data_IF_543796898002
#
_entry.id   IF_543796898002
#
_cell.length_a   1.000
_cell.length_b   1.000
_cell.length_c   1.000
_cell.angle_alpha   90.00
_cell.angle_beta   90.00
_cell.angle_gamma   90.00
#
_symmetry.space_group_name_H-M   'P 1'
#
loop_
_entity.id
_entity.type
_entity.pdbx_description
1 polymer ?
#
# COMPACT_ATOMS: atom_id res chain seq x y z
N UNK A 1 0.95 26.70 10.89
CA UNK A 1 0.07 26.56 9.50
C UNK A 1 -0.22 26.82 8.60
N UNK A 2 0.04 26.25 7.59
CA UNK A 2 -0.55 26.69 6.07
C UNK A 2 -1.87 27.97 6.20
N UNK A 3 -1.90 29.18 5.83
CA UNK A 3 -3.39 29.83 5.72
C UNK A 3 -4.36 28.76 5.05
N UNK A 4 -5.19 29.56 5.70
CA UNK A 4 -6.42 29.25 5.41
C UNK A 4 -6.74 29.14 3.79
N UNK A 5 -6.42 30.19 3.31
CA UNK A 5 -6.09 30.48 1.96
C UNK A 5 -5.92 29.67 0.96
N UNK A 6 -5.18 28.72 1.37
CA UNK A 6 -4.32 27.81 0.80
C UNK A 6 -5.36 26.61 1.14
N UNK A 7 -5.72 26.22 1.85
CA UNK A 7 -6.69 24.76 2.44
C UNK A 7 -7.78 24.93 1.52
N UNK A 8 -8.48 26.73 1.62
CA UNK A 8 -9.97 27.01 0.81
C UNK A 8 -9.44 26.38 -1.20
N UNK A 9 -7.97 26.77 -1.17
CA UNK A 9 -7.86 26.59 -2.55
C UNK A 9 -8.27 25.22 -3.31
N UNK A 10 -7.61 23.99 -2.35
CA UNK A 10 -7.84 22.98 -2.51
C UNK A 10 -8.77 22.48 -3.70
N UNK A 11 -10.52 22.98 -2.61
CA UNK A 11 -11.87 23.39 -3.28
C UNK A 11 -11.96 23.91 -4.16
N UNK A 12 -10.96 24.93 -4.48
CA UNK A 12 -11.51 25.13 -6.50
C UNK A 12 -11.08 24.13 -7.34
N UNK A 13 -10.48 23.31 -6.88
CA UNK A 13 -10.15 22.06 -8.08
C UNK A 13 -10.87 21.02 -7.71
N UNK A 14 -11.81 20.87 -9.33
CA UNK A 14 -12.63 19.63 -9.01
C UNK A 14 -12.11 18.28 -8.89
N UNK A 15 -10.82 18.19 -9.24
CA UNK A 15 -10.37 16.88 -8.99
C UNK A 15 -9.74 16.34 -7.56
N UNK A 16 -9.37 17.58 -7.00
CA UNK A 16 -9.24 17.80 -5.33
C UNK A 16 -10.45 17.20 -4.58
N UNK A 17 -11.43 18.00 -5.27
CA UNK A 17 -13.02 18.01 -4.49
C UNK A 17 -13.83 16.59 -4.74
N UNK A 18 -13.90 16.24 -5.87
CA UNK A 18 -13.79 14.98 -6.62
C UNK A 18 -13.53 13.89 -5.20
N UNK A 19 -12.29 13.54 -5.18
CA UNK A 19 -11.37 13.09 -4.46
C UNK A 19 -12.40 13.23 -2.54
N UNK A 20 -12.46 14.80 -2.58
CA UNK A 20 -12.85 14.82 -0.78
C UNK A 20 -14.27 14.30 -0.47
N UNK A 21 -15.11 14.21 -1.72
CA UNK A 21 -16.67 14.26 -1.59
C UNK A 21 -16.84 13.01 -1.32
N UNK A 22 -16.07 12.14 -2.59
CA UNK A 22 -16.08 10.64 -2.65
C UNK A 22 -15.82 9.75 -0.85
N UNK A 23 -14.54 10.26 -0.58
CA UNK A 23 -14.32 9.91 0.86
C UNK A 23 -15.31 10.17 1.83
N UNK A 24 -16.49 11.12 1.81
CA UNK A 24 -17.45 11.59 2.85
C UNK A 24 -18.41 10.67 2.81
N UNK A 25 -18.75 9.57 1.38
CA UNK A 25 -19.43 8.79 1.73
C UNK A 25 -18.69 6.72 2.61
N UNK A 26 -17.99 7.24 3.17
CA UNK A 26 -17.66 6.03 4.20
C UNK A 26 -18.59 5.91 5.09
N UNK A 27 -19.00 4.56 5.32
CA UNK A 27 -19.96 4.54 6.29
C UNK A 27 -19.43 3.65 7.45
N UNK A 28 -19.46 3.38 8.59
CA UNK A 28 -19.13 2.35 9.73
C UNK A 28 -20.36 1.87 10.43
N UNK A 29 -21.66 1.78 9.29
CA UNK A 29 -23.09 1.39 10.32
C UNK A 29 -22.88 0.06 10.09
N UNK A 30 -22.46 -0.87 9.35
CA UNK A 30 -22.02 -2.38 9.25
C UNK A 30 -21.10 -2.85 9.05
N UNK A 31 -20.54 -4.02 9.52
CA UNK A 31 -19.30 -4.77 9.47
C UNK A 31 -19.04 -4.69 8.16
N UNK A 32 -20.18 -4.63 6.90
CA UNK A 32 -19.56 -4.62 5.29
C UNK A 32 -19.03 -3.38 5.02
N UNK A 33 -19.55 -2.24 5.65
CA UNK A 33 -19.54 -1.11 5.64
C UNK A 33 -17.75 -0.77 6.22
N UNK A 34 -17.95 -1.27 7.71
CA UNK A 34 -16.26 -1.44 8.17
C UNK A 34 -15.34 -2.19 7.20
N UNK A 35 -15.54 -3.09 6.61
CA UNK A 35 -14.35 -3.68 5.83
C UNK A 35 -14.33 -2.95 4.43
N UNK A 36 -15.24 -2.19 4.09
CA UNK A 36 -15.34 -1.24 2.62
C UNK A 36 -14.26 0.13 2.90
N UNK A 37 -14.72 0.46 4.16
CA UNK A 37 -13.81 1.94 4.40
C UNK A 37 -12.40 1.67 5.34
N UNK A 38 -12.07 0.09 5.58
CA UNK A 38 -10.83 0.30 6.29
C UNK A 38 -10.16 -0.32 4.77
N UNK A 39 -10.90 -0.65 3.61
CA UNK A 39 -9.94 -0.88 2.27
C UNK A 39 -9.94 0.35 1.98
N UNK A 40 -10.57 1.08 1.61
CA UNK A 40 -10.96 2.62 1.27
C UNK A 40 -9.34 3.45 1.69
N UNK A 41 -9.55 3.62 3.06
CA UNK A 41 -8.91 4.42 3.85
C UNK A 41 -7.42 3.49 3.99
N UNK A 42 -7.50 2.91 4.34
CA UNK A 42 -6.24 1.63 4.13
C UNK A 42 -5.27 1.27 3.33
N UNK A 43 -5.94 0.94 2.46
CA UNK A 43 -5.57 0.34 1.39
C UNK A 43 -4.87 1.12 0.19
N UNK A 44 -6.19 2.10 -0.11
CA UNK A 44 -6.17 2.99 -1.43
C UNK A 44 -6.30 4.09 -1.11
N UNK A 45 -6.24 5.08 -0.52
CA UNK A 45 -6.20 6.01 0.40
C UNK A 45 -4.58 6.59 0.97
N UNK A 46 -4.19 5.60 1.87
CA UNK A 46 -2.95 5.91 2.01
C UNK A 46 -1.85 4.79 1.68
N UNK A 47 -1.98 3.56 1.13
CA UNK A 47 -1.36 2.98 0.14
C UNK A 47 -1.44 3.00 -1.58
N UNK A 48 -2.04 3.93 -1.84
CA UNK A 48 -1.85 4.02 -3.29
C UNK A 48 -2.02 6.04 -3.80
N UNK A 49 -3.26 6.32 -3.22
CA UNK A 49 -3.32 7.92 -3.83
C UNK A 49 -2.47 8.76 -3.31
N UNK A 50 -1.76 8.83 -2.01
CA UNK A 50 -1.14 9.59 -1.58
C UNK A 50 0.75 8.97 -2.55
N UNK A 51 1.14 7.91 -3.46
CA UNK A 51 2.04 7.53 -3.93
C UNK A 51 2.17 7.90 -4.98
N UNK A 52 1.25 8.77 -5.51
CA UNK A 52 1.38 9.50 -7.37
C UNK A 52 1.70 10.77 -6.65
N UNK A 53 1.20 11.46 -5.65
CA UNK A 53 2.33 12.72 -5.18
C UNK A 53 3.48 12.19 -5.31
N UNK A 54 4.02 10.97 -3.98
CA UNK A 54 5.37 10.44 -3.60
C UNK A 54 6.23 10.86 -4.59
N UNK A 55 5.57 10.00 -5.56
CA UNK A 55 6.34 9.99 -7.19
C UNK A 55 6.96 11.04 -7.71
N UNK A 56 6.19 11.84 -7.89
CA UNK A 56 5.83 13.53 -8.51
C UNK A 56 7.07 14.00 -7.46
N UNK A 57 7.03 14.16 -6.53
CA UNK A 57 7.53 14.89 -5.61
C UNK A 57 8.92 14.14 -5.31
N UNK A 58 9.36 12.78 -5.78
CA UNK A 58 11.01 12.26 -5.12
C UNK A 58 11.77 12.27 -6.29
N UNK A 59 11.09 12.54 -7.73
CA UNK A 59 11.42 12.96 -8.53
C UNK A 59 12.52 14.04 -8.87
N UNK A 60 12.14 14.91 -8.05
CA UNK A 60 13.72 16.52 -7.91
C UNK A 60 14.48 16.01 -7.46
N UNK A 61 14.16 15.66 -5.84
CA UNK A 61 15.73 14.86 -5.12
C UNK A 61 16.38 14.02 -6.29
N UNK A 62 15.77 13.11 -7.18
CA UNK A 62 16.68 12.09 -8.06
C UNK A 62 17.37 13.49 -9.04
N UNK A 63 17.17 14.37 -9.54
CA UNK A 63 18.29 15.41 -9.68
C UNK A 63 18.90 16.49 -8.83
N UNK A 64 18.97 15.96 -7.90
CA UNK A 64 19.62 16.78 -6.78
C UNK A 64 18.61 18.20 -6.61
N UNK A 65 17.55 18.36 -6.84
CA UNK A 65 16.90 19.62 -6.25
C UNK A 65 16.25 19.34 -4.98
N UNK A 66 16.04 20.28 -4.35
CA UNK A 66 15.11 20.54 -3.47
C UNK A 66 14.83 18.87 -2.41
N UNK A 67 16.27 18.97 -2.03
CA UNK A 67 16.92 17.80 -1.15
C UNK A 67 16.49 17.87 0.60
N UNK A 68 15.84 18.86 1.15
CA UNK A 68 15.26 19.19 2.14
C UNK A 68 13.87 18.34 1.94
N UNK A 69 13.28 18.49 0.82
CA UNK A 69 11.88 17.86 0.84
C UNK A 69 11.77 16.46 0.70
N UNK A 70 13.08 16.05 -0.36
CA UNK A 70 13.10 14.87 -0.16
C UNK A 70 13.07 13.89 0.91
N UNK A 71 14.04 14.29 2.06
CA UNK A 71 14.04 13.69 3.18
C UNK A 71 12.72 13.71 3.83
N UNK A 72 12.06 14.99 3.96
CA UNK A 72 10.45 15.20 4.37
C UNK A 72 9.54 14.00 3.51
N UNK A 73 9.56 14.12 2.71
CA UNK A 73 8.81 12.99 2.10
C UNK A 73 9.02 11.41 2.06
N UNK A 74 10.58 11.17 2.28
CA UNK A 74 10.57 9.56 2.60
C UNK A 74 10.48 9.52 3.91
N UNK A 75 10.10 10.37 4.43
CA UNK A 75 9.77 9.82 6.42
C UNK A 75 8.18 9.85 6.20
N UNK A 76 7.36 11.00 5.28
CA UNK A 76 6.13 10.59 5.27
C UNK A 76 5.88 9.22 4.26
N UNK A 77 6.52 8.52 3.25
CA UNK A 77 6.34 7.64 2.62
C UNK A 77 6.41 6.16 3.31
N UNK A 78 7.86 6.47 4.38
CA UNK A 78 7.37 5.25 5.30
C UNK A 78 6.69 5.26 6.64
N UNK A 79 5.85 6.82 7.10
CA UNK A 79 4.76 6.58 7.44
C UNK A 79 3.27 5.89 6.85
N UNK A 80 3.28 6.44 5.95
CA UNK A 80 2.00 5.79 5.08
C UNK A 80 1.71 4.69 4.76
N UNK A 81 3.27 3.87 4.76
CA UNK A 81 3.80 2.57 3.92
C UNK A 81 3.43 1.62 5.56
N UNK A 82 3.56 2.01 6.65
CA UNK A 82 3.33 1.68 7.51
C UNK A 82 1.68 1.37 8.26
N UNK A 83 1.02 2.13 7.84
CA UNK A 83 -0.89 2.97 8.32
C UNK A 83 -1.12 1.95 7.05
N UNK A 84 -0.63 2.03 5.58
CA UNK A 84 -1.55 1.06 4.81
C UNK A 84 -1.39 -0.43 5.25
N UNK A 85 -0.21 -0.87 5.64
CA UNK A 85 0.16 -2.33 6.20
C UNK A 85 -0.71 -2.66 7.37
N UNK A 86 -0.46 -1.75 8.24
CA UNK A 86 -1.22 -2.07 9.36
C UNK A 86 -2.75 -2.41 9.30
N UNK A 87 -3.64 -1.45 8.43
CA UNK A 87 -4.61 -1.18 8.10
C UNK A 87 -5.05 -2.54 7.37
N UNK A 88 -4.15 -3.40 6.41
CA UNK A 88 -4.60 -4.13 5.74
C UNK A 88 -4.64 -5.43 6.68
N UNK A 89 -3.54 -5.85 7.39
CA UNK A 89 -3.42 -6.75 8.35
C UNK A 89 -5.17 -7.06 9.04
N UNK A 90 -5.38 -5.46 9.48
CA UNK A 90 -6.35 -5.45 10.27
C UNK A 90 -7.67 -5.58 9.15
N UNK A 91 -7.88 -5.46 8.68
CA UNK A 91 -9.10 -5.99 6.96
C UNK A 91 -8.75 -7.77 7.41
N UNK A 92 -7.55 -7.88 7.27
CA UNK A 92 -7.52 -9.34 6.98
C UNK A 92 -8.09 -10.06 7.79
N UNK A 93 -7.67 -9.54 9.33
CA UNK A 93 -7.71 -9.91 10.18
C UNK A 93 -9.60 -10.25 10.71
N UNK A 94 -10.32 -8.93 10.40
CA UNK A 94 -12.10 -8.51 10.51
C UNK A 94 -12.42 -9.25 9.45
N UNK A 95 -11.95 -9.70 7.98
CA UNK A 95 -13.15 -10.38 7.15
C UNK A 95 -12.40 -12.18 8.53
N UNK A 96 -11.19 -12.45 8.65
CA UNK A 96 -11.33 -13.93 9.43
C UNK A 96 -12.00 -14.03 10.20
N UNK A 97 -12.66 -12.88 11.06
CA UNK A 97 -13.16 -13.22 12.20
C UNK A 97 -14.61 -13.02 11.85
N UNK A 98 -15.17 -12.12 10.26
CA UNK A 98 -16.59 -11.96 9.93
C UNK A 98 -16.77 -12.95 8.75
N UNK A 99 -16.16 -13.92 7.77
CA UNK A 99 -16.53 -14.83 7.12
C UNK A 99 -17.45 -14.68 6.61
N UNK A 100 -18.74 -14.60 7.23
CA UNK A 100 -20.34 -14.60 6.46
C UNK A 100 -20.41 -12.81 5.77
N UNK A 101 -19.59 -11.93 5.76
CA UNK A 101 -19.69 -10.96 4.97
C UNK A 101 -18.97 -10.93 3.88
N UNK A 102 -18.00 -11.83 3.54
CA UNK A 102 -16.61 -11.96 2.54
C UNK A 102 -17.29 -12.88 1.39
N UNK A 103 -18.32 -12.35 0.46
CA UNK A 103 -19.33 -12.59 -0.45
C UNK A 103 -18.46 -12.21 -2.01
N UNK A 104 -19.30 -12.57 -2.97
CA UNK A 104 -18.35 -12.08 -4.08
C UNK A 104 -18.86 -10.29 -4.63
N UNK A 105 -20.00 -10.06 -3.53
CA UNK A 105 -20.66 -8.65 -3.88
C UNK A 105 -19.54 -7.77 -3.17
N UNK A 106 -18.83 -7.85 -1.85
CA UNK A 106 -18.41 -7.01 -0.96
C UNK A 106 -16.78 -7.12 -2.07
N UNK A 107 -16.61 -8.16 -2.54
CA UNK A 107 -15.48 -8.04 -3.11
C UNK A 107 -14.93 -7.21 -4.37
N UNK A 108 -16.29 -7.22 -5.11
CA UNK A 108 -16.74 -6.21 -6.16
C UNK A 108 -16.48 -5.05 -5.97
N UNK A 109 -17.44 -5.05 -4.41
CA UNK A 109 -17.33 -3.10 -4.31
C UNK A 109 -16.14 -2.97 -3.48
N UNK A 110 -15.14 -3.40 -2.88
CA UNK A 110 -13.50 -3.18 -3.02
C UNK A 110 -12.66 -2.70 -4.36
N UNK A 111 -13.13 -3.96 -5.35
CA UNK A 111 -12.24 -3.95 -6.08
C UNK A 111 -12.82 -2.38 -7.16
N UNK A 112 -14.16 -2.20 -6.99
CA UNK A 112 -14.60 -1.02 -7.57
C UNK A 112 -13.96 0.30 -6.74
N UNK A 113 -14.19 0.54 -5.81
CA UNK A 113 -13.26 1.44 -5.11
C UNK A 113 -12.05 1.68 -5.35
N UNK A 114 -11.06 0.86 -5.94
CA UNK A 114 -9.59 0.72 -6.62
C UNK A 114 -10.07 1.45 -7.66
N UNK A 115 -10.81 0.84 -8.37
CA UNK A 115 -10.73 1.57 -9.88
C UNK A 115 -11.21 3.03 -9.79
N UNK A 116 -12.86 3.00 -9.01
CA UNK A 116 -12.66 4.45 -8.76
C UNK A 116 -11.28 5.21 -8.43
N UNK A 117 -10.76 5.56 -7.00
CA UNK A 117 -9.47 5.95 -6.42
C UNK A 117 -8.64 6.34 -7.85
N UNK A 118 -8.28 5.56 -8.91
CA UNK A 118 -7.25 5.09 -9.63
C UNK A 118 -8.10 6.24 -10.50
N UNK A 119 -9.41 6.12 -10.96
CA UNK A 119 -9.75 7.23 -11.82
C UNK A 119 -9.61 8.87 -10.94
N UNK A 120 -9.85 9.35 -9.88
CA UNK A 120 -9.21 10.60 -9.54
C UNK A 120 -7.88 10.84 -9.60
N UNK A 121 -6.85 9.39 -9.30
CA UNK A 121 -5.80 10.11 -9.30
C UNK A 121 -5.10 10.15 -11.07
N UNK A 122 -5.58 9.70 -12.11
CA UNK A 122 -5.83 9.77 -13.01
C UNK A 122 -6.22 11.27 -13.54
N UNK A 123 -7.26 11.80 -12.61
CA UNK A 123 -7.71 13.32 -12.82
C UNK A 123 -6.38 14.35 -12.29
N UNK A 124 -6.34 13.93 -11.29
CA UNK A 124 -4.66 14.43 -10.22
C UNK A 124 -3.44 14.53 -10.98
N UNK A 125 -3.10 13.33 -11.93
CA UNK A 125 -2.33 13.43 -12.38
C UNK A 125 -2.34 14.60 -13.77
N UNK A 126 -3.65 14.20 -14.57
CA UNK A 126 -3.35 15.50 -15.77
C UNK A 126 -2.98 16.36 -14.70
N UNK A 127 -3.73 17.07 -14.17
CA UNK A 127 -3.81 18.61 -13.53
C UNK A 127 -2.32 19.05 -13.08
N UNK A 128 -1.80 17.47 -12.33
CA UNK A 128 -0.52 18.17 -11.80
C UNK A 128 0.79 18.11 -13.21
N UNK A 129 0.09 17.50 -14.20
CA UNK A 129 1.29 17.97 -15.25
C UNK A 129 0.54 18.66 -16.31
N UNK A 130 -0.49 19.53 -16.40
CA UNK A 130 -1.27 20.44 -17.19
C UNK A 130 0.09 21.41 -17.76
N UNK A 131 1.42 21.96 -17.23
CA UNK A 131 2.19 22.67 -17.83
C UNK A 131 3.16 21.77 -18.69
N UNK A 132 2.98 19.96 -18.75
CA UNK A 132 3.46 19.27 -19.08
C UNK A 132 4.49 18.55 -18.66
N UNK A 133 5.48 17.39 -19.70
CA UNK A 133 6.24 16.61 -18.41
C UNK A 133 7.61 17.31 -17.86
N UNK A 134 7.95 16.66 -16.53
CA UNK A 134 8.98 16.80 -16.33
C UNK A 134 10.04 16.82 -16.25
N UNK A 135 11.47 16.82 -16.11
CA UNK A 135 12.40 15.78 -16.26
C UNK A 135 12.73 14.84 -15.40
N UNK A 136 12.61 13.62 -16.64
CA UNK A 136 12.71 12.52 -15.57
C UNK A 136 11.43 11.17 -15.62
N UNK A 137 10.63 12.79 -15.82
CA UNK A 137 9.12 11.51 -15.33
C UNK A 137 8.26 12.34 -16.25
N UNK A 138 7.12 11.40 -16.56
CA UNK A 138 5.46 11.69 -17.79
C UNK A 138 4.58 11.17 -17.24
N UNK A 139 3.17 11.88 -17.31
CA UNK A 139 2.41 11.58 -16.84
C UNK A 139 1.81 10.22 -16.82
N UNK A 140 1.96 9.70 -18.24
CA UNK A 140 1.56 8.34 -18.46
C UNK A 140 2.21 7.26 -17.77
N UNK A 141 3.90 7.80 -17.22
CA UNK A 141 4.81 6.78 -16.21
C UNK A 141 4.21 6.96 -14.83
N UNK A 142 3.39 7.72 -14.05
CA UNK A 142 2.57 7.64 -13.05
C UNK A 142 1.63 7.12 -13.08
N UNK A 143 0.71 7.28 -14.42
CA UNK A 143 -0.65 6.85 -14.54
C UNK A 143 -0.25 4.94 -14.04
N UNK A 144 0.81 4.59 -14.92
CA UNK A 144 1.12 3.15 -14.86
C UNK A 144 1.95 2.78 -13.09
N UNK A 145 2.05 3.35 -12.71
CA UNK A 145 2.56 3.72 -11.37
C UNK A 145 1.77 3.14 -10.72
N UNK A 146 0.63 4.30 -10.64
CA UNK A 146 -0.30 4.20 -9.03
C UNK A 146 -0.88 2.50 -9.91
N UNK A 147 -1.35 2.08 -11.22
CA UNK A 147 -2.06 0.81 -11.56
C UNK A 147 -1.37 -0.50 -11.16
N UNK A 148 0.22 -0.64 -10.66
CA UNK A 148 0.86 -1.28 -10.36
C UNK A 148 0.65 -1.18 -8.92
N UNK A 149 0.65 -0.08 -8.34
CA UNK A 149 0.27 0.40 -6.33
C UNK A 149 -0.83 -0.49 -6.49
N UNK A 150 -1.92 -0.56 -6.81
CA UNK A 150 -3.34 -0.90 -7.01
C UNK A 150 -3.26 -2.21 -7.37
N UNK A 151 -2.83 -3.15 -8.08
CA UNK A 151 -3.02 -4.24 -8.02
C UNK A 151 -2.20 -5.02 -7.13
N UNK A 152 -1.10 -4.62 -6.78
CA UNK A 152 -0.35 -4.98 -4.97
C UNK A 152 -1.42 -4.69 -4.14
N UNK A 153 -2.25 -3.36 -3.88
CA UNK A 153 -3.15 -3.43 -2.74
C UNK A 153 -4.12 -4.22 -3.13
N UNK A 154 -4.83 -4.70 -4.34
CA UNK A 154 -5.84 -5.32 -4.26
C UNK A 154 -5.58 -7.12 -3.68
N UNK A 155 -4.05 -7.56 -4.22
CA UNK A 155 -3.31 -9.01 -3.71
C UNK A 155 -3.60 -8.73 -1.90
N UNK A 156 -2.61 -7.66 -1.90
CA UNK A 156 -2.92 -7.90 -0.07
C UNK A 156 -4.15 -7.85 0.90
N UNK A 157 -5.44 -7.49 -0.03
CA UNK A 157 -7.06 -7.78 0.32
C UNK A 157 -7.09 -8.69 0.04
N UNK A 158 -6.11 -9.76 -0.47
CA UNK A 158 -7.17 -11.40 -1.16
C UNK A 158 -8.11 -11.05 -2.69
N UNK A 159 -8.07 -10.39 -3.30
CA UNK A 159 -8.30 -9.88 -4.23
C UNK A 159 -7.64 -9.97 -5.70
N UNK A 160 -8.78 -10.05 -6.46
CA UNK A 160 -7.52 -10.50 -7.87
C UNK A 160 -7.02 -8.91 -8.47
N UNK A 161 -5.56 -9.07 -8.72
CA UNK A 161 -5.64 -7.82 -9.87
C UNK A 161 -6.10 -7.45 -10.75
N UNK A 162 -6.75 -6.24 -11.38
CA UNK A 162 -7.35 -5.92 -12.29
C UNK A 162 -6.38 -5.22 -13.40
N UNK A 163 -5.50 -4.87 -13.50
CA UNK A 163 -4.47 -4.00 -13.90
C UNK A 163 -3.47 -4.77 -14.95
N UNK A 164 -3.18 -5.87 -14.51
CA UNK A 164 -1.81 -6.72 -15.15
C UNK A 164 -0.79 -5.90 -15.62
N UNK A 165 -0.53 -5.22 -14.56
CA UNK A 165 0.76 -4.31 -14.46
C UNK A 165 2.42 -5.62 -13.29
N UNK A 166 3.07 -6.07 -14.18
CA UNK A 166 3.96 -6.94 -12.98
C UNK A 166 4.75 -6.79 -13.01
N UNK A 167 5.53 -5.67 -13.55
CA UNK A 167 6.84 -4.89 -13.73
C UNK A 167 6.35 -3.26 -12.71
N UNK A 168 7.11 -2.93 -11.50
CA UNK A 168 7.48 -1.41 -11.35
C UNK A 168 7.74 -0.67 -12.28
N UNK A 169 7.00 0.21 -13.24
CA UNK A 169 7.48 1.18 -13.75
C UNK A 169 8.90 2.27 -13.52
N UNK A 170 8.49 2.83 -12.51
CA UNK A 170 9.58 3.53 -11.47
C UNK A 170 10.34 2.85 -10.85
N UNK A 171 11.24 1.83 -11.44
CA UNK A 171 11.86 1.44 -10.49
C UNK A 171 13.15 2.34 -9.51
N UNK A 172 13.60 3.16 -9.89
CA UNK A 172 14.17 4.51 -9.10
C UNK A 172 13.43 4.61 -7.84
N UNK A 173 11.77 4.75 -7.74
CA UNK A 173 11.08 4.93 -6.42
C UNK A 173 11.96 4.25 -5.05
N UNK A 174 11.60 2.76 -5.82
CA UNK A 174 12.18 1.67 -4.82
C UNK A 174 13.58 2.05 -4.43
N UNK A 175 14.57 2.19 -5.35
CA UNK A 175 15.59 2.45 -5.01
C UNK A 175 16.18 4.17 -3.75
N UNK A 176 15.60 5.29 -4.53
CA UNK A 176 15.57 6.22 -3.79
C UNK A 176 14.75 5.72 -1.92
N UNK A 177 13.74 5.36 -1.70
CA UNK A 177 13.59 4.69 -0.90
C UNK A 177 14.46 3.84 -0.07
N UNK A 178 14.85 2.63 -0.74
CA UNK A 178 15.83 2.08 -0.05
C UNK A 178 17.47 2.28 0.22
N UNK A 179 17.58 3.43 0.12
CA UNK A 179 19.58 3.97 -0.32
C UNK A 179 19.67 4.50 1.10
N UNK A 180 20.10 2.96 1.34
CA UNK A 180 21.22 2.18 2.84
C UNK A 180 21.59 0.96 2.86
N UNK A 181 19.74 0.35 2.29
CA UNK A 181 20.25 -1.21 2.65
C UNK A 181 19.27 -1.81 1.34
N UNK A 182 19.81 -2.81 0.73
CA UNK A 182 19.49 -3.57 -0.67
C UNK A 182 18.06 -4.41 -0.24
N UNK A 183 17.79 -4.30 -0.32
CA UNK A 183 15.92 -5.31 -0.30
C UNK A 183 14.54 -4.04 -0.89
N UNK A 184 14.08 -4.39 -1.13
CA UNK A 184 12.38 -3.98 -1.94
C UNK A 184 12.44 -3.43 -0.89
N UNK A 185 11.37 -1.96 -1.14
CA UNK A 185 10.81 -1.27 -0.21
C UNK A 185 10.01 -1.96 1.07
N UNK A 186 9.05 -2.17 -0.33
CA UNK A 186 7.43 -3.31 0.25
C UNK A 186 7.43 -4.31 0.63
N UNK A 187 9.32 -5.20 0.78
CA UNK A 187 9.54 -6.28 2.02
C UNK A 187 10.27 -5.81 3.05
N UNK A 188 11.33 -5.02 3.35
CA UNK A 188 11.52 -4.50 4.26
C UNK A 188 11.36 -4.07 5.49
N UNK A 189 11.80 -4.47 6.55
CA UNK A 189 11.49 -4.32 7.94
C UNK A 189 11.68 -2.82 8.41
N UNK A 190 10.97 -2.29 9.51
CA UNK A 190 11.14 -0.93 9.91
C UNK A 190 12.06 -1.37 11.45
N UNK A 191 13.40 -1.19 11.00
CA UNK A 191 14.82 -1.21 12.27
C UNK A 191 15.02 0.20 12.55
N UNK A 192 14.71 0.52 13.01
CA UNK A 192 15.38 2.36 13.86
C UNK A 192 14.12 2.99 14.13
N UNK A 193 13.40 2.95 15.66
CA UNK A 193 13.20 3.80 16.53
C UNK A 193 12.71 2.73 17.88
N UNK A 194 14.03 2.36 18.25
CA UNK A 194 14.59 1.86 19.87
C UNK A 194 15.17 2.61 20.37
N UNK A 195 14.63 4.01 20.36
CA UNK A 195 15.27 5.13 21.23
C UNK A 195 14.10 5.07 22.37
N UNK A 196 13.75 4.62 23.56
CA UNK A 196 12.94 5.31 24.65
C UNK A 196 11.85 4.31 25.11
N UNK A 197 11.49 3.57 25.92
CA UNK A 197 10.39 3.44 26.62
C UNK A 197 9.26 2.81 26.07
N UNK A 198 9.13 1.93 25.41
CA UNK A 198 8.41 0.89 25.96
C UNK A 198 8.91 -0.94 25.96
N UNK A 199 8.41 -1.70 26.35
CA UNK A 199 9.43 -3.07 26.71
C UNK A 199 8.35 -3.82 25.15
N UNK A 200 8.39 -4.05 24.11
CA UNK A 200 8.08 -4.93 23.20
C UNK A 200 7.93 -4.22 22.23
N UNK A 201 8.61 -4.67 20.96
CA UNK A 201 9.04 -4.24 19.63
C UNK A 201 7.63 -4.81 18.79
N UNK A 202 6.95 -3.99 18.18
CA UNK A 202 6.15 -3.81 17.09
C UNK A 202 6.76 -4.72 15.97
N UNK A 203 7.53 -4.88 15.77
CA UNK A 203 8.29 -6.18 15.06
C UNK A 203 8.51 -7.10 15.02
N UNK A 204 8.18 -7.83 16.46
CA UNK A 204 8.65 -8.74 16.95
C UNK A 204 6.86 -9.64 16.81
N UNK A 205 6.10 -9.02 16.64
CA UNK A 205 5.00 -8.99 16.30
C UNK A 205 4.36 -9.81 14.88
N UNK A 206 5.48 -9.22 13.85
CA UNK A 206 5.21 -9.04 12.16
C UNK A 206 6.33 -9.56 11.73
N UNK A 207 7.28 -11.09 12.83
CA UNK A 207 8.26 -11.11 12.05
C UNK A 207 8.04 -12.45 10.79
N UNK A 208 7.07 -13.30 11.11
CA UNK A 208 7.15 -14.83 10.30
C UNK A 208 6.35 -14.48 8.79
N UNK A 209 5.57 -14.12 8.66
CA UNK A 209 5.01 -14.19 7.45
C UNK A 209 4.94 -12.77 6.41
N UNK A 210 4.98 -11.46 6.80
CA UNK A 210 4.75 -10.05 5.74
C UNK A 210 5.91 -10.13 5.33
N UNK A 211 7.01 -10.47 5.45
CA UNK A 211 8.43 -10.08 4.77
C UNK A 211 9.29 -10.74 4.31
N UNK A 212 8.34 -12.39 3.69
CA UNK A 212 8.84 -13.19 2.96
C UNK A 212 8.90 -12.99 1.27
N UNK A 213 7.73 -12.19 1.12
CA UNK A 213 7.50 -12.49 -0.16
C UNK A 213 6.43 -13.51 -0.97
N UNK A 214 6.47 -14.12 -0.47
CA UNK A 214 5.03 -15.43 -0.50
C UNK A 214 3.79 -15.59 -0.48
N UNK A 215 3.48 -14.21 -1.50
CA UNK A 215 1.84 -13.53 -1.70
C UNK A 215 1.32 -14.99 -2.66
N UNK A 216 0.69 -15.68 -2.03
CA UNK A 216 0.12 -16.78 -2.65
C UNK A 216 -0.11 -18.25 -2.30
N UNK A 217 0.19 -18.38 -1.17
CA UNK A 217 -0.45 -19.64 -0.82
C UNK A 217 -1.94 -19.59 -0.64
N UNK A 218 -3.27 -19.78 -0.64
CA UNK A 218 -4.39 -19.99 0.10
C UNK A 218 -4.05 -20.94 1.11
N UNK A 219 -5.05 -20.21 2.02
CA UNK A 219 -5.12 -20.60 3.07
C UNK A 219 -5.84 -21.85 3.56
N UNK A 220 -5.51 -22.86 3.58
CA UNK A 220 -6.09 -24.32 3.35
C UNK A 220 -5.57 -25.79 2.90
N UNK A 221 -4.11 -25.39 2.41
CA UNK A 221 -3.85 -27.13 1.88
C UNK A 221 -3.22 -27.42 2.87
N UNK A 222 -3.68 -28.60 3.66
CA UNK A 222 -2.97 -29.44 4.65
C UNK A 222 -2.08 -30.25 3.63
N UNK A 223 -0.72 -29.89 4.14
CA UNK A 223 0.37 -30.84 3.16
C UNK A 223 0.54 -32.03 4.30
N UNK A 224 0.20 -33.06 3.57
CA UNK A 224 0.68 -34.19 4.30
C UNK A 224 2.04 -34.66 3.73
N UNK A 225 3.09 -34.47 4.83
CA UNK A 225 4.13 -35.26 4.65
C UNK A 225 5.15 -35.73 5.98
N UNK A 226 4.91 -36.87 6.11
CA UNK A 226 5.60 -37.57 7.06
C UNK A 226 6.78 -38.64 6.25
N UNK A 227 8.36 -37.59 5.75
CA UNK A 227 9.38 -38.91 6.09
C UNK A 227 10.11 -37.77 6.87
N UNK A 228 10.88 -38.96 7.18
CA UNK A 228 12.24 -39.08 8.39
C UNK A 228 12.13 -39.61 9.55
N UNK A 229 12.21 -41.02 9.39
CA UNK A 229 13.67 -41.02 10.13
C UNK A 229 13.88 -40.82 11.26
N UNK A 230 13.41 -42.12 12.40
CA UNK A 230 14.29 -42.11 13.13
C UNK A 230 14.52 -43.87 13.36
N UNK A 231 15.79 -44.43 13.34
CA UNK A 231 16.96 -44.82 14.14
C UNK A 231 17.09 -45.52 14.80
N UNK A 232 18.05 -46.56 13.96
CA UNK A 232 18.54 -48.20 14.84
C UNK A 232 18.34 -48.13 16.26
N UNK A 233 17.55 -49.26 16.80
CA UNK A 233 18.77 -50.28 17.76
C UNK A 233 17.89 -51.59 17.78
N UNK A 234 18.68 -52.72 17.84
CA UNK A 234 18.36 -54.15 18.43
C UNK A 234 17.15 -54.74 17.78
N UNK A 235 17.16 -56.06 17.54
CA UNK A 235 18.30 -57.19 17.56
C UNK A 235 17.40 -58.37 17.39
N UNK A 236 18.03 -59.40 16.94
CA UNK A 236 17.38 -61.18 17.14
C UNK A 236 16.56 -61.82 16.95
N UNK A 237 16.52 -62.79 16.51
CA UNK A 237 16.07 -64.13 15.99
C UNK A 237 14.70 -63.92 14.91
#
# INVERSE_FOLDING_TARGET
GMPEVEYSAFLKYKEMKDKFDYMQNASMESRRDIAKTMAMFGAFTEGLQLFASFAILMNFPRFNKMKGMGQIVTWSVRDETLHCLSMIKLFNAFIAENRDIWDAELKEEITECCRTIIGFEDAFIDLAFEQGPIEGLTPAEVKQYIRYIGDRRLQQLQLDPIFGIAKNPLPWMDEMLNGAEHTNFFENRATEYSKASTQGTWESVFEKDIFAGNYGKKIGGVSNDKTGKDGDILAAE
#
